data_IF_087305592171
#
_entry.id   IF_087305592171
#
_cell.length_a   1.000
_cell.length_b   1.000
_cell.length_c   1.000
_cell.angle_alpha   90.00
_cell.angle_beta   90.00
_cell.angle_gamma   90.00
#
_symmetry.space_group_name_H-M   'P 1'
#
loop_
_entity.id
_entity.type
_entity.pdbx_description
1 polymer ?
#
# COMPACT_ATOMS: atom_id res chain seq x y z
N UNK A 1 -19.99 25.70 9.74
CA UNK A 1 -19.84 24.54 10.08
C UNK A 1 -21.20 23.31 9.55
N UNK A 2 -20.50 22.40 8.30
CA UNK A 2 -21.26 21.43 8.17
C UNK A 2 -21.61 20.25 9.25
N UNK A 3 -22.78 20.23 9.31
CA UNK A 3 -23.37 18.75 10.31
C UNK A 3 -23.28 17.54 9.56
N UNK A 4 -22.17 16.06 10.27
CA UNK A 4 -22.83 14.98 9.74
C UNK A 4 -22.89 13.91 10.91
N UNK A 5 -23.48 13.60 9.87
CA UNK A 5 -24.26 11.92 10.60
C UNK A 5 -24.26 10.56 10.07
N UNK A 6 -24.00 9.52 10.89
CA UNK A 6 -23.53 8.38 9.96
C UNK A 6 -24.78 7.18 10.99
N UNK A 7 -25.55 6.68 10.22
CA UNK A 7 -26.45 5.24 10.69
C UNK A 7 -26.09 4.51 10.49
N UNK A 8 -24.71 3.54 11.31
CA UNK A 8 -24.37 2.54 11.73
C UNK A 8 -25.30 1.16 11.26
N UNK A 9 -26.63 1.30 11.20
CA UNK A 9 -27.33 0.10 11.36
C UNK A 9 -27.84 0.36 9.94
N UNK A 10 -27.61 0.79 8.83
CA UNK A 10 -28.06 1.22 7.42
C UNK A 10 -27.57 -0.21 6.60
N UNK A 11 -28.49 -0.74 5.41
CA UNK A 11 -27.36 -1.94 4.54
C UNK A 11 -26.16 -1.04 3.80
N UNK A 12 -24.90 -1.92 4.05
CA UNK A 12 -24.01 -1.43 3.52
C UNK A 12 -23.56 -2.26 2.92
N UNK A 13 -22.15 -1.66 1.38
CA UNK A 13 -21.46 -2.38 0.31
C UNK A 13 -20.19 -2.74 1.46
N UNK A 14 -19.65 -3.31 0.54
CA UNK A 14 -17.99 -3.37 0.58
C UNK A 14 -16.96 -2.54 -0.13
N UNK A 15 -16.45 -1.89 0.72
CA UNK A 15 -15.77 -1.19 0.82
C UNK A 15 -14.33 -1.45 0.03
N UNK A 16 -14.28 -0.93 -1.20
CA UNK A 16 -13.22 -1.83 -2.12
C UNK A 16 -11.42 -1.21 -1.60
N UNK A 17 -10.79 -1.89 -0.89
CA UNK A 17 -9.42 -1.56 -0.45
C UNK A 17 -8.76 -1.19 -2.11
N UNK A 18 -8.71 -0.19 -2.87
CA UNK A 18 -7.92 0.11 -3.98
C UNK A 18 -6.65 0.74 -3.21
N UNK A 19 -6.89 1.67 -2.64
CA UNK A 19 -5.20 1.78 -2.50
C UNK A 19 -3.96 1.15 -1.65
N UNK A 20 -4.11 -0.32 -1.18
CA UNK A 20 -3.25 -1.29 -0.55
C UNK A 20 -3.23 -2.27 -1.83
N UNK A 21 -3.46 -2.49 -2.68
CA UNK A 21 -2.91 -2.94 -3.56
C UNK A 21 -1.88 -3.12 -4.05
N UNK A 22 -1.69 -1.99 -4.59
CA UNK A 22 0.18 -1.68 -5.49
C UNK A 22 0.92 -0.64 -4.82
N UNK A 23 2.10 -0.01 -4.64
CA UNK A 23 2.91 0.94 -4.06
C UNK A 23 3.81 1.15 -5.31
N UNK A 24 4.61 2.03 -5.68
CA UNK A 24 5.40 2.48 -5.98
C UNK A 24 7.07 1.97 -5.42
N UNK A 25 7.87 1.56 -6.13
CA UNK A 25 9.33 1.76 -5.94
C UNK A 25 10.16 2.31 -6.84
N UNK A 26 11.42 2.93 -6.68
CA UNK A 26 12.59 3.27 -7.83
C UNK A 26 13.04 1.99 -8.41
N UNK A 27 14.13 2.11 -9.22
CA UNK A 27 14.76 0.99 -9.49
C UNK A 27 15.26 -0.66 -8.70
N UNK A 28 15.17 -1.30 -9.14
CA UNK A 28 14.84 -3.15 -8.51
C UNK A 28 15.98 -2.95 -7.30
N UNK A 29 17.49 -2.61 -7.72
CA UNK A 29 18.93 -2.66 -6.79
C UNK A 29 18.51 -1.98 -5.37
N UNK A 30 17.85 -0.98 -5.46
CA UNK A 30 17.19 -0.57 -4.23
C UNK A 30 16.71 -1.32 -2.75
N UNK A 31 15.48 -2.41 -4.02
CA UNK A 31 14.99 -3.78 -3.01
C UNK A 31 15.91 -4.45 -2.43
N UNK A 32 17.90 -4.20 -2.76
CA UNK A 32 18.55 -5.21 -2.08
C UNK A 32 18.96 -4.65 -0.79
N UNK A 33 18.79 -3.40 -0.35
CA UNK A 33 19.00 -2.68 0.33
C UNK A 33 18.38 -3.34 1.80
N UNK A 34 19.10 -3.88 2.99
CA UNK A 34 18.41 -3.78 4.33
C UNK A 34 17.37 -2.62 5.05
N UNK A 35 17.64 -1.49 4.90
CA UNK A 35 16.85 -0.54 5.19
C UNK A 35 15.44 -0.31 4.48
N UNK A 36 15.84 -0.92 3.10
CA UNK A 36 14.44 -0.69 2.34
C UNK A 36 13.67 -1.90 2.77
N UNK A 37 14.02 -2.94 2.80
CA UNK A 37 13.36 -4.39 3.10
C UNK A 37 12.77 -4.16 4.48
N UNK A 38 13.63 -3.51 5.64
CA UNK A 38 12.88 -3.36 7.17
C UNK A 38 11.55 -2.70 6.93
N UNK A 39 11.62 -1.33 5.82
CA UNK A 39 10.46 -0.79 5.45
C UNK A 39 9.27 -0.86 4.97
N UNK A 40 9.92 -1.86 3.89
CA UNK A 40 8.74 -2.43 3.12
C UNK A 40 7.93 -4.05 3.96
N UNK A 41 8.93 -4.40 4.62
CA UNK A 41 8.44 -5.59 5.60
C UNK A 41 7.62 -4.65 6.96
N UNK A 42 7.40 -2.97 7.34
CA UNK A 42 6.18 -2.13 8.20
C UNK A 42 4.97 -1.81 6.98
N UNK A 43 5.41 -1.93 6.20
CA UNK A 43 4.54 -1.36 5.26
C UNK A 43 2.99 -2.62 4.97
N UNK A 44 3.90 -3.92 4.46
CA UNK A 44 2.91 -4.88 4.30
C UNK A 44 2.21 -5.22 5.95
N UNK A 45 2.80 -4.75 6.97
CA UNK A 45 2.41 -5.08 8.46
C UNK A 45 1.26 -3.95 8.64
N UNK A 46 1.46 -2.75 8.53
CA UNK A 46 0.98 -1.75 8.95
C UNK A 46 -0.07 -1.17 7.73
N UNK A 47 0.18 -1.06 6.66
CA UNK A 47 -0.51 -0.83 5.59
C UNK A 47 -1.72 -1.89 4.71
N UNK A 48 -1.27 -3.17 4.91
CA UNK A 48 -1.53 -4.46 3.97
C UNK A 48 -1.53 -3.93 2.73
N UNK A 49 -0.03 -3.07 1.93
CA UNK A 49 0.14 -3.41 0.68
C UNK A 49 0.78 -4.82 0.12
N UNK A 50 0.01 -5.15 -0.89
CA UNK A 50 0.54 -6.33 -1.11
C UNK A 50 1.20 -6.29 -2.81
N UNK A 51 1.71 -5.57 -3.24
CA UNK A 51 2.58 -6.07 -4.66
C UNK A 51 3.22 -4.41 -4.72
N UNK A 52 4.69 -4.39 -5.27
CA UNK A 52 5.42 -3.22 -5.42
C UNK A 52 5.82 -3.50 -7.04
N UNK A 53 5.35 -1.76 -7.32
CA UNK A 53 5.72 -1.91 -9.28
C UNK A 53 6.87 -0.81 -9.14
N UNK A 54 7.97 -1.38 -9.53
CA UNK A 54 9.43 -1.17 -9.51
C UNK A 54 9.90 -1.14 -10.82
N UNK A 55 11.20 -0.31 -11.38
CA UNK A 55 11.84 0.24 -12.29
C UNK A 55 13.49 -0.92 -12.58
N UNK A 56 13.82 -0.90 -13.84
CA UNK A 56 15.01 -1.68 -13.58
C UNK A 56 15.15 -3.10 -13.38
N UNK A 57 14.14 -3.88 -13.74
CA UNK A 57 14.03 -5.82 -13.31
C UNK A 57 15.11 -5.72 -13.88
N UNK A 58 15.55 -5.85 -15.46
CA UNK A 58 16.64 -5.75 -16.47
C UNK A 58 17.67 -5.12 -16.85
N UNK A 59 17.72 -4.43 -15.87
CA UNK A 59 19.23 -3.29 -15.77
C UNK A 59 20.44 -4.18 -15.21
N UNK A 60 21.20 -3.42 -16.01
CA UNK A 60 22.85 -3.99 -15.64
C UNK A 60 23.09 -3.54 -14.00
#
# INVERSE_FOLDING_TARGET
MPEFACRLSETTTPLRHAWEHTIGSGHAPVALRADWQAQLRRCRAELGVRYVRFHGLLSD
#
